data_IF_309542037443
#
_entry.id   IF_309542037443
#
_cell.length_a   1.000
_cell.length_b   1.000
_cell.length_c   1.000
_cell.angle_alpha   90.00
_cell.angle_beta   90.00
_cell.angle_gamma   90.00
#
_symmetry.space_group_name_H-M   'P 1'
#
loop_
_entity.id
_entity.type
_entity.pdbx_description
1 polymer ?
#
# COMPACT_ATOMS: atom_id res chain seq x y z
N UNK A 1 27.07 -71.40 -21.48
CA UNK A 1 26.16 -71.70 -22.40
C UNK A 1 24.48 -70.91 -21.98
N UNK A 2 23.72 -69.97 -22.76
CA UNK A 2 23.80 -69.77 -24.16
C UNK A 2 22.89 -68.49 -24.11
N UNK A 3 24.22 -67.42 -24.77
CA UNK A 3 24.07 -65.83 -24.99
C UNK A 3 23.52 -65.78 -26.24
N UNK A 4 22.58 -64.38 -26.04
CA UNK A 4 21.50 -64.15 -27.53
C UNK A 4 21.73 -62.80 -27.46
N UNK A 5 22.44 -62.35 -28.92
CA UNK A 5 22.64 -60.97 -29.33
C UNK A 5 21.93 -60.19 -29.21
N UNK A 6 21.96 -58.82 -28.78
CA UNK A 6 20.82 -57.52 -29.84
C UNK A 6 21.04 -57.44 -31.30
N UNK A 7 20.70 -57.06 -32.12
CA UNK A 7 20.88 -55.96 -33.25
C UNK A 7 20.81 -54.67 -33.03
N UNK A 8 21.84 -54.07 -33.10
CA UNK A 8 21.86 -52.15 -33.41
C UNK A 8 21.52 -51.83 -34.59
N UNK A 9 20.35 -50.74 -34.65
CA UNK A 9 20.04 -50.61 -36.20
C UNK A 9 18.99 -49.59 -35.56
N UNK A 10 19.52 -48.10 -35.07
CA UNK A 10 18.85 -46.55 -35.89
C UNK A 10 17.47 -45.88 -36.37
N UNK A 11 17.41 -45.01 -34.79
CA UNK A 11 16.75 -43.89 -35.43
C UNK A 11 16.48 -43.04 -34.16
N UNK A 12 17.03 -41.45 -34.15
CA UNK A 12 16.33 -41.08 -33.34
C UNK A 12 14.85 -40.33 -32.88
N UNK A 13 14.27 -41.64 -32.52
CA UNK A 13 12.30 -41.08 -32.57
C UNK A 13 12.22 -39.90 -31.14
N UNK A 14 12.19 -38.84 -31.74
CA UNK A 14 11.04 -38.12 -30.69
C UNK A 14 10.76 -38.38 -29.34
N UNK A 15 11.70 -38.11 -28.39
CA UNK A 15 10.98 -38.27 -26.99
C UNK A 15 9.88 -36.97 -27.65
N UNK A 16 8.59 -37.53 -27.28
CA UNK A 16 7.99 -36.70 -26.48
C UNK A 16 8.33 -36.45 -25.24
N UNK A 17 8.07 -35.28 -24.83
CA UNK A 17 8.63 -34.87 -23.16
C UNK A 17 6.84 -35.64 -23.00
N UNK A 18 6.62 -36.94 -22.22
CA UNK A 18 5.32 -36.99 -21.92
C UNK A 18 5.20 -35.99 -20.48
N UNK A 19 4.26 -35.06 -20.79
CA UNK A 19 3.45 -34.39 -19.94
C UNK A 19 3.54 -34.92 -18.33
N UNK A 20 4.19 -34.29 -17.39
CA UNK A 20 4.05 -34.97 -15.79
C UNK A 20 2.57 -35.00 -15.68
N UNK A 21 3.30 -36.83 -15.27
CA UNK A 21 1.51 -37.07 -14.45
C UNK A 21 1.08 -36.23 -13.65
N UNK A 22 0.13 -35.88 -13.67
CA UNK A 22 -0.86 -34.99 -12.49
C UNK A 22 -0.49 -35.31 -11.11
N UNK A 23 -0.04 -36.92 -10.74
CA UNK A 23 0.39 -37.97 -9.68
C UNK A 23 2.00 -36.82 -9.45
N UNK A 24 3.24 -37.05 -10.13
CA UNK A 24 4.11 -36.30 -9.99
C UNK A 24 3.97 -34.91 -9.36
N UNK A 25 3.13 -34.15 -9.36
CA UNK A 25 3.38 -32.47 -9.36
C UNK A 25 2.48 -32.27 -7.86
N UNK A 26 2.02 -33.16 -6.99
CA UNK A 26 1.57 -32.85 -5.40
C UNK A 26 2.55 -33.63 -4.77
N UNK A 27 3.97 -34.12 -5.13
CA UNK A 27 5.34 -34.51 -4.21
C UNK A 27 6.30 -33.50 -3.85
N UNK A 28 6.54 -33.37 -2.99
CA UNK A 28 7.41 -33.01 -2.24
C UNK A 28 8.89 -33.10 -2.19
N UNK A 29 10.27 -32.56 -2.45
CA UNK A 29 10.99 -33.38 -2.32
C UNK A 29 11.72 -32.24 -1.65
N UNK A 30 11.98 -32.80 -0.23
CA UNK A 30 13.40 -31.79 0.34
C UNK A 30 14.36 -32.36 0.66
N UNK A 31 15.35 -32.02 0.74
CA UNK A 31 16.83 -32.22 1.10
C UNK A 31 17.34 -31.35 2.03
N UNK A 32 17.76 -32.07 3.15
CA UNK A 32 18.68 -31.62 4.57
C UNK A 32 19.96 -32.35 4.74
N UNK A 33 20.77 -31.57 5.03
CA UNK A 33 22.19 -31.75 5.13
C UNK A 33 22.73 -33.41 4.19
N UNK A 34 22.18 -33.11 2.91
CA UNK A 34 22.25 -33.91 1.63
C UNK A 34 21.13 -35.76 1.65
N UNK A 35 20.31 -35.39 2.89
CA UNK A 35 19.62 -36.63 2.90
C UNK A 35 18.07 -36.00 2.17
N UNK A 36 17.76 -36.57 1.35
CA UNK A 36 16.69 -36.25 0.26
C UNK A 36 14.82 -36.75 1.21
N UNK A 37 14.03 -36.30 1.15
CA UNK A 37 13.24 -37.18 1.97
C UNK A 37 11.92 -36.50 0.98
N UNK A 38 10.91 -37.32 0.43
CA UNK A 38 9.88 -37.07 0.08
C UNK A 38 8.38 -37.80 -0.09
N UNK A 39 7.46 -37.20 -0.20
CA UNK A 39 6.22 -37.33 0.03
C UNK A 39 5.14 -36.21 -0.19
N UNK A 40 3.64 -36.58 -0.55
CA UNK A 40 2.68 -35.11 -0.40
C UNK A 40 3.05 -34.56 1.25
N UNK A 41 3.36 -34.72 2.26
CA UNK A 41 3.74 -34.42 3.52
C UNK A 41 5.50 -34.79 3.91
N UNK A 42 5.89 -33.99 4.50
CA UNK A 42 7.01 -34.43 5.15
C UNK A 42 7.33 -33.81 6.74
N UNK A 43 7.83 -34.53 7.50
CA UNK A 43 8.02 -34.15 8.84
C UNK A 43 9.55 -33.76 9.22
N UNK A 44 9.78 -32.29 9.57
CA UNK A 44 11.13 -32.09 9.66
C UNK A 44 11.41 -32.05 11.10
N UNK A 45 10.11 -32.32 12.63
CA UNK A 45 10.32 -32.02 13.25
C UNK A 45 11.61 -32.36 13.89
N UNK A 46 12.20 -33.55 13.44
CA UNK A 46 13.61 -34.11 14.05
C UNK A 46 15.02 -33.89 13.33
N UNK A 47 14.48 -32.20 12.88
CA UNK A 47 15.99 -31.97 11.52
C UNK A 47 15.91 -30.59 12.10
N UNK A 48 15.63 -30.19 13.38
CA UNK A 48 15.89 -28.46 13.74
C UNK A 48 15.66 -27.28 12.77
N UNK A 49 14.95 -27.64 11.56
CA UNK A 49 14.00 -26.63 10.77
C UNK A 49 12.59 -26.24 11.45
N UNK A 50 12.94 -25.19 11.75
CA UNK A 50 11.79 -23.77 11.94
C UNK A 50 11.08 -23.56 11.23
N UNK A 51 9.64 -23.64 11.00
CA UNK A 51 8.77 -22.54 10.50
C UNK A 51 9.35 -21.58 9.59
N UNK A 52 10.18 -20.58 9.83
CA UNK A 52 10.84 -19.07 9.00
C UNK A 52 12.21 -20.12 7.81
N UNK A 53 12.75 -21.34 8.59
CA UNK A 53 13.70 -21.83 7.83
C UNK A 53 12.75 -22.54 6.88
N UNK A 54 11.77 -23.33 7.02
CA UNK A 54 11.39 -23.98 5.87
C UNK A 54 10.40 -22.68 5.12
N UNK A 55 10.03 -22.16 5.40
CA UNK A 55 9.11 -20.54 4.72
C UNK A 55 10.22 -20.18 3.68
N UNK A 56 11.83 -19.96 4.14
CA UNK A 56 12.83 -19.61 3.34
C UNK A 56 13.34 -20.10 2.33
N UNK A 57 13.51 -22.15 2.88
CA UNK A 57 13.71 -22.99 1.45
C UNK A 57 12.65 -22.89 0.73
N UNK A 58 11.18 -22.92 1.26
CA UNK A 58 10.11 -22.66 -0.31
C UNK A 58 10.25 -21.36 -0.74
N UNK A 59 10.94 -20.52 -0.22
CA UNK A 59 11.19 -19.14 -1.31
C UNK A 59 12.18 -19.39 -2.49
N UNK A 60 13.00 -20.69 -2.19
CA UNK A 60 14.63 -20.89 -2.94
C UNK A 60 15.46 -20.32 -2.24
N UNK A 61 15.66 -19.63 -0.61
CA UNK A 61 16.47 -19.20 -0.25
C UNK A 61 17.39 -20.56 0.13
N UNK A 62 18.43 -20.37 -0.39
CA UNK A 62 19.75 -21.61 0.24
C UNK A 62 19.80 -21.35 1.64
N UNK A 63 19.83 -22.97 2.23
CA UNK A 63 20.67 -23.21 3.45
C UNK A 63 21.13 -24.34 3.61
N UNK A 64 20.70 -25.10 5.19
CA UNK A 64 20.53 -26.25 5.31
C UNK A 64 19.67 -27.08 4.91
N UNK A 65 18.18 -26.68 4.42
CA UNK A 65 17.03 -27.05 4.27
C UNK A 65 17.05 -26.64 2.58
N UNK A 66 16.46 -27.51 1.63
CA UNK A 66 16.04 -27.17 0.50
C UNK A 66 15.13 -27.69 -0.14
N UNK A 67 13.76 -26.82 -0.63
CA UNK A 67 12.64 -27.74 -1.02
C UNK A 67 12.13 -27.06 -2.45
N UNK A 68 12.20 -28.03 -3.71
CA UNK A 68 11.60 -28.78 -4.54
C UNK A 68 10.43 -28.23 -4.74
N UNK A 69 10.07 -27.14 -5.29
CA UNK A 69 8.43 -26.98 -5.33
C UNK A 69 7.94 -26.00 -6.28
N UNK A 70 6.73 -24.92 -6.76
CA UNK A 70 6.80 -24.21 -7.44
C UNK A 70 6.78 -23.19 -6.66
N UNK A 71 7.36 -21.85 -7.56
CA UNK A 71 7.30 -20.57 -6.48
C UNK A 71 6.51 -19.80 -6.15
N UNK A 72 6.43 -19.68 -4.38
CA UNK A 72 4.94 -19.27 -3.87
C UNK A 72 4.61 -17.95 -4.53
N UNK A 73 3.10 -17.86 -4.42
CA UNK A 73 2.76 -16.86 -4.69
C UNK A 73 2.60 -15.17 -3.62
N UNK A 74 1.58 -14.62 -3.72
CA UNK A 74 1.42 -13.62 -2.66
C UNK A 74 0.72 -13.98 -1.76
N UNK A 75 -0.10 -15.48 -1.81
CA UNK A 75 -0.88 -15.82 -0.90
C UNK A 75 -0.25 -16.92 -0.06
N UNK A 76 1.51 -16.97 -0.58
CA UNK A 76 1.46 -17.97 0.96
C UNK A 76 2.33 -16.85 1.76
N UNK A 77 2.45 -15.72 1.72
CA UNK A 77 2.63 -14.77 2.45
C UNK A 77 1.47 -14.33 3.83
N UNK A 78 0.61 -14.98 3.33
CA UNK A 78 -0.56 -14.72 4.13
C UNK A 78 -1.21 -15.93 4.96
N UNK A 79 -1.03 -17.09 4.43
CA UNK A 79 -1.73 -18.29 4.76
C UNK A 79 -0.75 -19.17 4.79
N UNK A 80 0.63 -19.30 3.74
CA UNK A 80 1.58 -20.51 3.63
C UNK A 80 1.97 -20.83 4.22
N UNK A 81 2.49 -20.12 6.14
CA UNK A 81 2.86 -20.19 7.30
C UNK A 81 1.80 -20.45 8.39
N UNK A 82 1.14 -21.39 9.04
CA UNK A 82 0.28 -21.64 9.92
C UNK A 82 0.77 -21.89 11.23
N UNK A 83 1.10 -20.86 11.78
CA UNK A 83 1.83 -21.02 13.06
C UNK A 83 0.38 -20.61 14.24
N UNK A 84 0.55 -20.88 15.72
CA UNK A 84 -1.04 -20.48 16.53
C UNK A 84 -0.83 -19.01 16.75
N UNK A 85 0.02 -18.11 16.65
CA UNK A 85 0.15 -17.07 16.43
C UNK A 85 -0.70 -16.25 15.33
N UNK A 86 -1.10 -17.27 14.19
CA UNK A 86 -1.30 -16.38 13.04
C UNK A 86 -2.45 -15.64 12.92
N UNK A 87 -2.66 -14.18 12.34
CA UNK A 87 -3.78 -13.51 12.16
C UNK A 87 -3.82 -13.34 10.59
N UNK A 88 -5.26 -13.73 10.44
CA UNK A 88 -5.51 -13.32 8.80
C UNK A 88 -6.27 -12.17 8.45
N UNK A 89 -6.08 -11.07 7.48
CA UNK A 89 -6.59 -10.73 7.36
C UNK A 89 -7.65 -11.29 6.41
N UNK A 90 -8.75 -11.52 7.22
CA UNK A 90 -9.73 -12.86 5.92
C UNK A 90 -10.33 -12.06 4.82
N UNK A 91 -11.01 -10.52 5.05
CA UNK A 91 -11.45 -10.27 3.94
C UNK A 91 -10.03 -9.98 2.76
N UNK A 92 -9.32 -9.64 2.72
CA UNK A 92 -7.95 -9.80 2.11
C UNK A 92 -7.22 -10.54 1.33
N UNK A 93 -7.02 -11.86 1.95
CA UNK A 93 -7.05 -12.95 1.54
C UNK A 93 -7.80 -13.58 1.02
N UNK A 94 -9.31 -13.42 0.72
CA UNK A 94 -10.54 -13.67 0.20
C UNK A 94 -10.68 -13.25 -0.82
N UNK A 95 -10.39 -11.84 -1.00
CA UNK A 95 -10.37 -11.17 -2.10
C UNK A 95 -9.48 -11.52 -3.25
N UNK A 96 -8.44 -11.81 -2.57
CA UNK A 96 -7.22 -12.30 -2.87
C UNK A 96 -6.87 -13.73 -4.12
N UNK A 97 -7.91 -14.52 -3.48
CA UNK A 97 -8.68 -16.01 -3.62
C UNK A 97 -9.43 -15.68 -4.75
N UNK A 98 -10.36 -14.97 -5.21
CA UNK A 98 -11.52 -14.42 -5.65
C UNK A 98 -10.56 -13.69 -6.88
N UNK A 99 -9.56 -13.46 -7.34
CA UNK A 99 -8.78 -12.96 -8.10
C UNK A 99 -8.25 -14.07 -8.75
N UNK A 100 -7.80 -14.85 -7.98
CA UNK A 100 -6.72 -16.19 -8.59
C UNK A 100 -7.83 -16.94 -9.21
N UNK A 101 -8.92 -16.78 -9.42
CA UNK A 101 -10.41 -17.50 -10.00
C UNK A 101 -10.65 -17.29 -10.87
N UNK A 102 -10.51 -15.15 -11.02
CA UNK A 102 -10.92 -14.66 -12.46
C UNK A 102 -11.93 -13.79 -11.93
N UNK A 103 -12.49 -14.07 -10.71
CA UNK A 103 -13.19 -12.77 -10.25
C UNK A 103 -13.16 -11.56 -10.40
N UNK A 104 -14.19 -10.97 -10.72
CA UNK A 104 -14.03 -9.22 -11.07
C UNK A 104 -15.26 -8.40 -9.86
N UNK A 105 -14.58 -7.53 -9.75
CA UNK A 105 -15.58 -6.59 -9.24
C UNK A 105 -16.31 -5.43 -10.09
N UNK A 106 -17.20 -4.88 -9.75
CA UNK A 106 -18.23 -4.26 -10.80
C UNK A 106 -17.11 -2.83 -10.71
N UNK A 107 -16.79 -2.61 -9.55
CA UNK A 107 -16.14 -1.18 -9.76
C UNK A 107 -14.91 -1.03 -9.86
N UNK A 108 -14.47 -2.33 -10.80
CA UNK A 108 -13.05 -1.80 -11.48
C UNK A 108 -12.94 -0.81 -12.22
N UNK A 109 -13.36 -1.02 -13.38
CA UNK A 109 -12.99 0.16 -14.46
C UNK A 109 -13.63 1.51 -13.91
N UNK A 110 -14.25 1.74 -12.74
CA UNK A 110 -14.49 3.13 -12.14
C UNK A 110 -13.48 3.32 -11.02
N UNK A 111 -12.32 2.42 -10.81
CA UNK A 111 -11.10 2.46 -9.58
C UNK A 111 -9.76 2.52 -11.15
N UNK A 112 -9.98 2.11 -12.57
CA UNK A 112 -9.30 2.52 -13.26
C UNK A 112 -8.77 3.76 -13.91
N UNK A 113 -10.41 4.56 -13.63
CA UNK A 113 -10.66 5.82 -14.55
C UNK A 113 -10.28 7.25 -13.36
N UNK A 114 -10.58 6.42 -12.02
CA UNK A 114 -10.58 7.69 -10.65
C UNK A 114 -8.67 7.59 -10.53
N UNK A 115 -8.12 6.38 -11.11
CA UNK A 115 -6.74 6.28 -10.89
C UNK A 115 -6.00 6.95 -12.33
N UNK A 116 -6.57 7.03 -13.28
CA UNK A 116 -6.11 7.65 -14.42
C UNK A 116 -6.51 9.12 -14.33
N UNK A 117 -7.45 9.42 -13.89
CA UNK A 117 -7.85 11.06 -13.30
C UNK A 117 -6.67 11.65 -12.34
N UNK A 118 -6.78 10.77 -11.39
CA UNK A 118 -5.52 11.21 -10.42
C UNK A 118 -4.08 11.41 -11.00
N UNK A 119 -3.69 10.69 -12.20
CA UNK A 119 -2.61 10.90 -12.47
C UNK A 119 -2.63 12.08 -13.24
N UNK A 120 -3.40 12.53 -13.46
CA UNK A 120 -3.06 13.83 -14.49
C UNK A 120 -2.97 15.07 -13.79
N UNK A 121 -3.26 15.11 -12.44
CA UNK A 121 -3.35 15.85 -11.30
C UNK A 121 -2.19 16.25 -10.38
N UNK A 122 -1.10 17.48 -11.16
CA UNK A 122 0.08 17.37 -10.48
C UNK A 122 -0.12 17.71 -8.98
N UNK A 123 1.02 17.89 -8.03
CA UNK A 123 0.55 18.67 -6.54
C UNK A 123 0.62 20.15 -7.06
N UNK A 124 0.01 20.81 -6.57
CA UNK A 124 -0.28 21.91 -6.61
C UNK A 124 0.87 22.58 -5.28
N UNK A 125 2.01 23.78 -5.67
CA UNK A 125 2.19 24.71 -5.20
C UNK A 125 1.88 25.90 -4.76
N UNK A 126 1.14 26.25 -3.42
CA UNK A 126 0.84 27.75 -2.75
C UNK A 126 1.50 28.03 -1.65
N UNK A 127 2.40 28.70 -1.84
CA UNK A 127 2.97 29.54 -0.54
C UNK A 127 2.70 31.09 -1.06
N UNK A 128 2.29 31.71 -0.21
CA UNK A 128 2.18 32.98 -0.54
C UNK A 128 2.25 33.67 0.71
N UNK A 129 3.50 33.23 1.67
CA UNK A 129 3.95 34.20 2.94
C UNK A 129 4.90 35.23 2.60
N UNK A 130 5.45 35.24 1.18
CA UNK A 130 6.35 36.89 1.09
C UNK A 130 5.29 37.76 0.62
N UNK A 131 4.42 37.76 -0.27
CA UNK A 131 3.52 38.69 -0.40
C UNK A 131 3.02 39.30 0.37
N UNK A 132 2.14 38.08 1.66
CA UNK A 132 2.02 38.68 3.11
C UNK A 132 2.94 39.45 3.75
N UNK A 133 4.08 38.81 3.76
CA UNK A 133 5.03 40.10 4.50
C UNK A 133 5.48 41.04 4.36
N UNK A 134 5.36 41.54 2.57
CA UNK A 134 5.36 42.44 1.79
C UNK A 134 4.45 43.53 2.14
N UNK A 135 2.96 43.49 1.74
CA UNK A 135 2.17 44.32 3.09
C UNK A 135 1.95 44.50 3.91
N UNK A 136 2.50 43.62 5.13
CA UNK A 136 2.76 44.00 5.88
C UNK A 136 4.01 44.68 6.55
N UNK A 137 4.94 45.07 6.15
CA UNK A 137 6.14 46.03 5.86
C UNK A 137 5.67 47.26 5.48
N UNK A 138 5.46 47.06 4.08
CA UNK A 138 4.71 48.29 3.35
C UNK A 138 3.51 49.57 4.15
N UNK A 139 2.51 48.44 4.62
CA UNK A 139 1.68 48.77 5.58
C UNK A 139 2.66 49.80 6.80
N UNK A 140 3.55 49.02 7.49
CA UNK A 140 4.55 49.66 8.68
C UNK A 140 4.91 50.71 8.61
N UNK A 141 5.90 50.90 7.10
CA UNK A 141 6.25 52.07 6.75
C UNK A 141 5.76 53.41 6.75
N UNK A 142 4.61 53.16 5.59
CA UNK A 142 3.53 54.11 5.27
C UNK A 142 3.06 54.70 6.91
N UNK A 143 2.85 54.05 7.80
CA UNK A 143 2.13 54.50 8.96
C UNK A 143 3.31 55.24 10.06
N UNK A 144 4.55 54.95 9.80
CA UNK A 144 6.01 55.85 10.86
C UNK A 144 5.94 56.79 9.99
N UNK A 145 5.67 57.11 8.25
CA UNK A 145 5.67 58.36 7.37
C UNK A 145 4.62 59.00 7.67
N UNK A 146 3.39 58.84 8.21
CA UNK A 146 2.21 59.19 8.65
C UNK A 146 2.16 60.04 9.81
N UNK A 147 3.01 59.39 10.80
CA UNK A 147 3.38 59.87 11.89
C UNK A 147 3.97 61.16 11.68
N UNK A 148 5.42 60.88 10.98
CA UNK A 148 6.42 61.73 11.21
C UNK A 148 5.70 62.93 10.49
N UNK A 149 4.99 63.16 9.54
CA UNK A 149 4.34 64.10 8.70
C UNK A 149 3.19 64.48 9.92
N UNK A 150 2.80 64.03 10.64
CA UNK A 150 1.82 64.85 11.57
C UNK A 150 2.76 65.59 12.60
N UNK A 151 3.17 64.87 13.28
CA UNK A 151 4.74 65.60 13.85
C UNK A 151 5.19 66.40 13.21
N UNK A 152 5.74 66.84 11.92
CA UNK A 152 6.24 67.84 11.50
C UNK A 152 5.31 69.26 11.44
N UNK A 153 4.12 68.54 10.99
CA UNK A 153 2.66 69.73 10.97
C UNK A 153 2.98 70.34 12.42
N UNK A 154 2.72 69.61 13.56
CA UNK A 154 2.90 70.11 14.84
C UNK A 154 4.14 71.03 14.85
N UNK A 155 5.02 70.57 14.64
CA UNK A 155 6.09 71.63 15.13
C UNK A 155 6.43 72.64 13.99
N UNK A 156 5.29 72.97 12.70
CA UNK A 156 5.21 73.93 12.02
C UNK A 156 4.46 74.81 12.50
N UNK A 157 3.31 74.57 13.41
CA UNK A 157 2.44 75.09 13.57
C UNK A 157 2.90 75.87 14.39
N UNK A 158 3.47 75.16 15.72
CA UNK A 158 4.12 75.87 16.60
C UNK A 158 5.26 76.92 16.59
N UNK A 159 6.15 76.64 15.39
CA UNK A 159 7.13 77.89 15.04
C UNK A 159 6.40 79.11 14.59
N UNK A 160 4.95 78.50 13.67
CA UNK A 160 4.36 79.89 13.04
C UNK A 160 3.98 81.09 14.50
N UNK A 161 3.01 80.05 15.18
CA UNK A 161 2.43 80.69 16.10
C UNK A 161 3.58 81.44 16.99
N UNK A 162 5.06 80.84 17.36
CA UNK A 162 5.93 81.85 18.06
C UNK A 162 6.65 82.57 16.64
N UNK A 163 6.19 83.17 15.98
CA UNK A 163 7.02 84.46 14.87
C UNK A 163 8.17 83.81 14.71
N UNK A 164 9.08 82.44 14.52
CA UNK A 164 10.32 82.05 14.20
C UNK A 164 10.63 81.68 12.71
N UNK A 165 11.25 81.65 11.82
CA UNK A 165 11.92 81.36 10.71
C UNK A 165 11.07 79.77 10.28
N UNK A 166 9.78 79.39 9.24
CA UNK A 166 9.39 78.41 9.14
C UNK A 166 10.13 77.22 7.74
N UNK A 167 10.99 78.34 7.23
CA UNK A 167 11.29 77.92 5.84
C UNK A 167 12.08 76.48 5.67
N UNK A 168 13.00 75.88 6.74
CA UNK A 168 13.74 74.86 6.88
C UNK A 168 12.52 73.99 7.60
N UNK A 169 11.67 74.08 8.01
CA UNK A 169 10.16 73.32 8.85
C UNK A 169 9.14 72.98 7.41
N UNK A 170 8.72 73.88 6.97
CA UNK A 170 8.10 73.51 5.53
C UNK A 170 8.80 72.61 4.77
N UNK A 171 10.38 72.55 3.96
CA UNK A 171 11.16 71.95 3.19
C UNK A 171 10.94 70.48 4.07
N UNK A 172 11.15 70.35 5.14
CA UNK A 172 10.83 69.03 6.03
C UNK A 172 9.68 68.18 5.16
N UNK A 173 8.69 68.87 5.86
CA UNK A 173 7.41 68.61 5.98
C UNK A 173 7.18 68.22 4.03
N UNK A 174 7.99 68.90 3.11
CA UNK A 174 7.58 68.75 1.74
C UNK A 174 8.07 67.03 1.86
N UNK A 175 8.88 67.13 2.27
CA UNK A 175 9.93 66.15 2.06
C UNK A 175 9.38 64.68 2.62
N UNK A 176 9.08 64.93 3.75
CA UNK A 176 7.82 63.62 4.71
C UNK A 176 6.94 63.79 3.48
N UNK A 177 6.10 64.40 3.24
CA UNK A 177 4.71 64.46 2.52
C UNK A 177 5.37 63.76 0.94
N UNK A 178 6.56 63.85 0.50
CA UNK A 178 6.54 63.09 -0.37
C UNK A 178 6.96 61.63 -0.57
N UNK A 179 7.29 61.29 0.89
CA UNK A 179 7.91 59.73 1.34
C UNK A 179 6.79 58.95 1.36
N UNK A 180 6.03 60.06 2.13
CA UNK A 180 4.99 59.03 2.82
C UNK A 180 3.78 59.11 1.20
N UNK A 181 3.74 60.31 0.03
CA UNK A 181 3.28 59.45 -0.73
C UNK A 181 3.57 58.04 -1.82
N UNK A 182 4.94 58.04 -2.08
CA UNK A 182 5.89 57.14 -2.39
C UNK A 182 5.52 55.71 -1.94
N UNK A 183 5.39 55.62 -0.07
CA UNK A 183 5.17 54.67 1.17
C UNK A 183 3.98 54.04 0.38
N UNK A 184 3.20 54.76 -0.09
CA UNK A 184 1.13 54.53 -0.02
C UNK A 184 1.33 53.86 -1.73
N UNK A 185 2.14 53.91 -2.60
CA UNK A 185 2.05 53.99 -4.00
C UNK A 185 2.77 52.27 -3.61
N UNK A 186 4.01 52.04 -2.76
CA UNK A 186 4.46 50.92 -2.59
C UNK A 186 3.22 50.01 -1.71
N UNK A 187 2.72 50.38 -0.69
CA UNK A 187 1.77 49.71 -0.22
C UNK A 187 0.12 49.23 -1.40
N UNK A 188 0.34 50.26 -2.09
CA UNK A 188 -1.15 49.33 -2.93
C UNK A 188 -0.75 48.66 -3.82
N UNK A 189 0.61 48.96 -4.35
CA UNK A 189 1.50 47.71 -5.11
C UNK A 189 1.27 46.32 -4.78
N UNK A 190 1.87 46.63 -3.40
CA UNK A 190 2.11 45.23 -2.46
C UNK A 190 0.82 44.62 -2.34
N UNK A 191 -0.53 45.15 -2.40
CA UNK A 191 -1.72 44.64 -2.05
C UNK A 191 -2.35 44.34 -3.28
N UNK A 192 -1.86 44.70 -4.59
CA UNK A 192 -2.16 44.25 -5.54
C UNK A 192 -1.47 42.87 -6.39
N UNK A 193 -0.24 43.06 -5.72
CA UNK A 193 0.15 41.93 -6.04
C UNK A 193 0.20 40.46 -5.21
N UNK A 194 -0.30 41.01 -3.66
CA UNK A 194 -0.67 39.51 -2.82
C UNK A 194 -2.28 39.73 -3.48
N UNK A 195 -3.16 40.75 -4.30
CA UNK A 195 -4.74 40.27 -4.68
C UNK A 195 -4.12 39.14 -6.14
N UNK A 196 -3.37 39.68 -6.78
CA UNK A 196 -2.85 38.56 -7.75
C UNK A 196 -2.53 37.27 -7.76
N UNK A 197 -1.63 37.21 -6.53
CA UNK A 197 -1.04 35.98 -5.95
C UNK A 197 -2.00 34.78 -5.35
N UNK A 198 -3.56 35.76 -4.85
CA UNK A 198 -4.41 35.01 -4.04
C UNK A 198 -5.64 34.26 -5.57
N UNK A 199 -5.69 35.13 -6.28
CA UNK A 199 -6.19 34.89 -7.84
C UNK A 199 -5.72 33.84 -8.33
N UNK A 200 -3.82 33.70 -8.45
CA UNK A 200 -3.29 32.86 -9.32
C UNK A 200 -3.17 31.27 -8.15
N UNK A 201 -3.45 31.03 -6.80
CA UNK A 201 -4.40 30.16 -5.70
C UNK A 201 -5.34 29.72 -5.72
N UNK A 202 -6.12 30.06 -6.14
CA UNK A 202 -7.28 29.68 -6.55
C UNK A 202 -7.68 28.19 -7.28
N UNK A 203 -6.83 27.93 -8.33
CA UNK A 203 -6.65 27.22 -9.55
C UNK A 203 -6.07 25.90 -8.88
N UNK A 204 -4.65 25.87 -8.07
CA UNK A 204 -3.60 24.96 -7.28
C UNK A 204 -4.68 24.59 -6.35
N UNK A 205 -5.48 25.28 -5.22
CA UNK A 205 -6.48 24.96 -4.43
C UNK A 205 -7.28 23.98 -5.04
N UNK A 206 -8.26 24.59 -6.06
CA UNK A 206 -8.98 23.69 -6.76
C UNK A 206 -8.56 22.07 -7.47
N UNK A 207 -7.48 22.02 -7.59
CA UNK A 207 -6.81 20.83 -8.44
C UNK A 207 -6.42 20.06 -7.20
N UNK A 208 -5.63 20.46 -5.84
CA UNK A 208 -5.31 20.10 -4.58
C UNK A 208 -7.05 19.21 -4.13
N UNK A 209 -8.04 20.01 -3.76
CA UNK A 209 -9.34 19.52 -3.14
C UNK A 209 -9.80 18.71 -4.19
N UNK A 210 -9.75 18.22 -5.75
CA UNK A 210 -10.16 17.32 -6.28
C UNK A 210 -9.06 16.28 -6.20
N UNK A 211 -8.21 16.08 -6.26
CA UNK A 211 -6.95 15.48 -5.75
C UNK A 211 -7.40 14.76 -4.58
N UNK A 212 -7.69 15.23 -3.26
CA UNK A 212 -7.94 14.67 -2.01
C UNK A 212 -8.87 14.04 -2.08
N UNK A 213 -10.10 14.57 -3.02
CA UNK A 213 -11.27 13.86 -3.54
C UNK A 213 -11.61 12.58 -4.38
N UNK A 214 -10.66 12.87 -5.59
CA UNK A 214 -10.05 11.27 -5.88
C UNK A 214 -9.35 10.59 -4.99
N UNK A 215 -8.58 10.85 -4.27
CA UNK A 215 -7.97 9.31 -3.79
C UNK A 215 -9.23 8.99 -2.20
N UNK A 216 -9.66 9.80 -1.65
CA UNK A 216 -10.52 9.52 -1.12
C UNK A 216 -11.96 8.15 -1.40
N UNK A 217 -11.70 8.90 -2.68
CA UNK A 217 -12.80 8.06 -3.48
C UNK A 217 -11.96 6.41 -4.45
N UNK A 218 -10.73 6.48 -4.82
CA UNK A 218 -10.01 5.51 -5.12
C UNK A 218 -10.17 4.77 -3.54
N UNK A 219 -9.46 5.18 -2.36
CA UNK A 219 -9.53 4.02 -1.36
C UNK A 219 -11.19 3.53 -0.82
N UNK A 220 -11.75 4.23 -1.39
CA UNK A 220 -13.54 4.01 -1.13
C UNK A 220 -13.79 2.55 -2.17
N UNK A 221 -13.26 2.77 -3.22
CA UNK A 221 -13.45 1.96 -4.19
C UNK A 221 -12.44 0.32 -4.60
N UNK A 222 -11.27 0.47 -3.84
CA UNK A 222 -10.58 -0.59 -3.24
C UNK A 222 -10.78 -1.29 -2.38
N UNK A 223 -11.64 -0.48 -1.02
CA UNK A 223 -12.57 -1.27 -0.26
C UNK A 223 -13.77 -1.94 -0.98
N UNK A 224 -14.36 -1.61 -1.30
CA UNK A 224 -15.79 -2.28 -2.21
C UNK A 224 -15.26 -3.25 -3.33
N UNK A 225 -14.29 -3.40 -4.04
CA UNK A 225 -13.52 -4.29 -4.70
C UNK A 225 -13.14 -5.41 -3.73
N UNK A 226 -12.67 -4.83 -2.65
CA UNK A 226 -12.20 -6.17 -1.82
C UNK A 226 -13.40 -6.98 -0.74
N UNK A 227 -14.82 -6.04 -0.80
CA UNK A 227 -15.49 -6.55 -0.07
C UNK A 227 -16.30 -7.32 -1.31
N UNK A 228 -16.75 -7.12 -2.73
CA UNK A 228 -17.36 -7.88 -3.53
C UNK A 228 -16.62 -8.94 -3.97
N UNK A 229 -15.66 -8.84 -4.11
CA UNK A 229 -14.72 -10.23 -4.00
C UNK A 229 -14.07 -11.25 -2.85
N UNK A 230 -14.42 -10.95 -1.68
CA UNK A 230 -14.02 -11.53 -0.47
C UNK A 230 -15.75 -12.44 -0.55
N UNK A 231 -16.78 -11.45 -0.76
CA UNK A 231 -18.22 -11.72 -0.90
C UNK A 231 -18.49 -12.87 -1.91
N UNK A 232 -18.26 -12.77 -2.91
CA UNK A 232 -18.04 -13.98 -4.19
C UNK A 232 -17.51 -15.44 -4.01
N UNK A 233 -16.56 -15.53 -3.10
CA UNK A 233 -15.71 -16.56 -2.34
C UNK A 233 -16.86 -16.95 -1.11
N UNK A 234 -17.19 -16.20 -0.71
CA UNK A 234 -17.36 -16.29 0.95
C UNK A 234 -18.33 -17.51 1.51
N UNK A 235 -19.30 -18.13 0.77
CA UNK A 235 -20.01 -19.11 0.61
C UNK A 235 -19.16 -20.39 0.68
N UNK A 236 -18.21 -20.79 -0.32
CA UNK A 236 -17.09 -21.93 -0.40
C UNK A 236 -15.97 -21.93 1.00
N UNK A 237 -15.35 -20.90 1.35
CA UNK A 237 -14.86 -19.94 2.68
C UNK A 237 -15.76 -21.23 3.64
N UNK A 238 -16.83 -21.04 3.80
CA UNK A 238 -17.80 -21.46 4.85
C UNK A 238 -17.90 -22.81 4.39
N UNK A 239 -17.65 -23.50 3.74
CA UNK A 239 -18.14 -24.61 3.54
C UNK A 239 -16.42 -25.50 3.62
N UNK A 240 -15.58 -24.37 3.00
CA UNK A 240 -13.98 -25.39 3.59
C UNK A 240 -14.07 -25.10 5.32
N UNK A 241 -14.18 -24.05 6.04
CA UNK A 241 -14.00 -24.10 7.71
C UNK A 241 -15.23 -25.18 8.28
N UNK A 242 -16.06 -25.38 7.76
CA UNK A 242 -16.64 -26.64 8.37
C UNK A 242 -15.93 -28.22 8.07
N UNK A 243 -14.81 -27.86 7.23
CA UNK A 243 -14.22 -29.54 6.95
C UNK A 243 -12.85 -29.46 7.49
N UNK A 244 -11.97 -28.55 7.98
CA UNK A 244 -11.41 -28.05 8.90
C UNK A 244 -11.57 -28.20 10.39
N UNK A 245 -9.85 -28.38 11.04
CA UNK A 245 -10.11 -28.54 12.60
C UNK A 245 -10.21 -27.23 13.17
N UNK A 246 -10.79 -26.93 14.16
CA UNK A 246 -10.80 -26.15 14.68
C UNK A 246 -12.49 -25.26 14.99
N UNK A 247 -12.59 -24.50 16.75
CA UNK A 247 -13.70 -24.13 17.10
C UNK A 247 -13.70 -22.99 15.98
N UNK A 248 -15.13 -22.76 15.31
CA UNK A 248 -15.42 -21.27 14.66
C UNK A 248 -16.74 -21.21 14.25
N UNK A 249 -17.56 -20.32 14.10
CA UNK A 249 -18.62 -20.08 13.74
C UNK A 249 -18.78 -19.11 12.15
N UNK A 250 -18.66 -19.67 10.80
CA UNK A 250 -18.36 -18.77 10.19
C UNK A 250 -19.44 -17.60 9.43
N UNK A 251 -20.64 -17.58 10.28
CA UNK A 251 -21.66 -16.59 10.17
C UNK A 251 -22.12 -16.66 8.71
N UNK A 252 -22.30 -15.53 8.33
CA UNK A 252 -22.99 -15.05 6.49
C UNK A 252 -22.32 -14.24 6.07
N UNK A 253 -21.17 -13.70 6.57
CA UNK A 253 -20.39 -12.83 5.86
C UNK A 253 -18.88 -12.78 6.73
N UNK A 254 -18.15 -11.98 6.01
CA UNK A 254 -16.15 -11.97 6.62
C UNK A 254 -16.05 -11.32 7.75
N UNK A 255 -17.33 -10.29 8.21
CA UNK A 255 -17.61 -9.50 9.45
C UNK A 255 -17.87 -10.40 10.43
N UNK A 256 -18.95 -11.38 10.25
CA UNK A 256 -19.45 -11.92 11.34
C UNK A 256 -19.03 -13.26 11.82
N UNK A 257 -17.09 -13.76 10.97
CA UNK A 257 -16.95 -14.77 11.10
C UNK A 257 -16.09 -14.86 12.79
N UNK A 258 -16.47 -15.97 13.24
CA UNK A 258 -16.16 -16.39 14.69
C UNK A 258 -15.13 -17.38 14.42
N UNK A 259 -13.71 -17.25 14.76
CA UNK A 259 -12.82 -18.37 14.84
C UNK A 259 -11.66 -17.68 15.17
N UNK A 260 -10.64 -18.83 15.09
CA UNK A 260 -8.98 -18.31 15.42
C UNK A 260 -8.49 -17.94 13.73
N UNK A 261 -7.24 -17.41 13.57
CA UNK A 261 -6.58 -17.08 12.44
C UNK A 261 -6.00 -18.51 11.81
N UNK A 262 -5.76 -19.70 12.51
CA UNK A 262 -5.27 -20.80 12.27
C UNK A 262 -6.12 -21.82 11.37
N UNK A 263 -7.56 -21.92 11.78
CA UNK A 263 -8.39 -22.08 11.20
C UNK A 263 -9.25 -21.61 10.09
N UNK A 264 -8.73 -20.45 10.17
CA UNK A 264 -9.54 -19.59 8.26
C UNK A 264 -8.21 -19.49 8.01
N UNK A 265 -6.79 -19.97 8.45
CA UNK A 265 -6.26 -20.26 7.11
C UNK A 265 -5.56 -21.72 6.77
N UNK A 266 -6.39 -22.33 7.45
CA UNK A 266 -6.73 -24.04 7.30
C UNK A 266 -7.73 -23.88 5.84
N UNK A 267 -8.65 -23.08 6.58
CA UNK A 267 -9.83 -23.16 5.11
C UNK A 267 -9.57 -22.48 4.16
N UNK A 268 -8.59 -21.68 3.84
CA UNK A 268 -8.03 -21.15 2.70
C UNK A 268 -6.91 -21.59 2.08
N UNK A 269 -6.20 -22.30 2.72
CA UNK A 269 -5.26 -23.43 2.19
C UNK A 269 -6.26 -24.73 1.44
N UNK A 270 -7.41 -24.90 1.80
CA UNK A 270 -8.09 -25.79 1.30
C UNK A 270 -8.56 -25.52 0.42
N UNK A 271 -9.34 -23.81 0.19
CA UNK A 271 -9.82 -23.10 -1.14
C UNK A 271 -8.51 -23.38 -1.90
N UNK A 272 -7.54 -22.99 -1.93
CA UNK A 272 -6.09 -22.91 -2.85
C UNK A 272 -6.13 -24.03 -3.43
N UNK A 273 -5.40 -24.97 -2.89
CA UNK A 273 -5.37 -26.50 -3.77
C UNK A 273 -3.96 -26.26 -4.38
N UNK A 274 -2.82 -25.75 -3.90
CA UNK A 274 -1.59 -25.49 -4.69
C UNK A 274 -0.97 -26.05 -4.60
N UNK A 275 0.17 -26.66 -5.56
CA UNK A 275 1.64 -27.43 -6.03
C UNK A 275 2.63 -26.22 -4.89
N UNK A 276 2.13 -25.50 -4.54
CA UNK A 276 3.25 -24.99 -3.42
C UNK A 276 2.74 -25.19 -1.87
N UNK A 277 4.09 -26.15 -1.37
CA UNK A 277 3.64 -26.56 -0.21
C UNK A 277 2.80 -25.41 0.98
N UNK A 278 2.33 -25.67 2.16
CA UNK A 278 1.95 -24.92 3.21
C UNK A 278 3.29 -25.84 4.60
N UNK A 279 3.45 -24.23 5.12
CA UNK A 279 4.29 -24.69 6.46
C UNK A 279 3.26 -25.18 7.61
N UNK A 280 3.23 -26.11 8.58
CA UNK A 280 2.25 -26.00 9.03
C UNK A 280 3.32 -26.40 11.06
N UNK A 281 3.11 -25.30 11.65
CA UNK A 281 3.69 -25.36 12.99
C UNK A 281 2.39 -25.71 13.88
N UNK A 282 1.63 -26.18 13.72
CA UNK A 282 0.33 -26.76 14.82
C UNK A 282 -0.02 -27.89 14.66
N UNK A 283 -0.77 -28.74 15.59
CA UNK A 283 -1.08 -30.03 15.90
C UNK A 283 -2.68 -29.76 15.75
N UNK A 284 -2.85 -29.67 14.85
CA UNK A 284 -4.42 -29.88 14.15
C UNK A 284 -4.65 -31.05 13.54
N UNK A 285 -3.73 -31.46 12.95
CA UNK A 285 -4.42 -32.32 12.56
C UNK A 285 -3.78 -34.26 12.78
N UNK A 286 -4.23 -35.61 13.12
CA UNK A 286 -2.98 -36.62 13.14
C UNK A 286 -2.28 -36.97 12.51
N UNK A 287 -1.67 -35.84 12.51
CA UNK A 287 -0.23 -36.27 11.17
C UNK A 287 -0.08 -35.52 9.70
N UNK A 288 1.11 -35.56 9.89
CA UNK A 288 0.80 -34.32 8.19
C UNK A 288 0.49 -34.89 6.89
N UNK A 289 0.49 -36.25 6.36
CA UNK A 289 -0.26 -37.13 5.68
C UNK A 289 -1.62 -36.53 5.48
N UNK A 290 -2.63 -36.62 6.99
CA UNK A 290 -3.58 -36.61 7.18
C UNK A 290 -3.67 -34.63 6.75
N UNK A 291 -3.18 -34.02 6.79
CA UNK A 291 -3.22 -32.45 7.05
C UNK A 291 -3.09 -32.22 5.35
N UNK A 292 -2.05 -32.70 4.41
CA UNK A 292 -1.89 -32.28 3.27
C UNK A 292 -3.48 -33.27 2.78
N UNK A 293 -3.77 -34.36 2.80
CA UNK A 293 -5.26 -35.45 2.00
C UNK A 293 -6.27 -33.93 2.26
N UNK A 294 -6.58 -33.61 3.59
CA UNK A 294 -7.29 -32.85 3.93
C UNK A 294 -7.36 -31.37 3.42
N UNK A 295 -6.64 -30.68 3.44
CA UNK A 295 -5.87 -29.51 2.52
C UNK A 295 -5.60 -29.84 1.49
N UNK A 296 -5.33 -30.07 0.62
CA UNK A 296 -5.48 -30.87 -0.70
C UNK A 296 -4.09 -30.00 -1.21
N UNK A 297 -3.22 -30.11 -0.06
CA UNK A 297 -2.06 -28.68 -0.41
C UNK A 297 -0.80 -29.86 0.04
N UNK A 298 0.73 -29.93 -0.86
CA UNK A 298 1.60 -30.57 0.18
C UNK A 298 1.92 -29.50 1.46
N UNK A 299 2.24 -30.61 2.70
CA UNK A 299 2.66 -30.26 4.13
C UNK A 299 3.95 -30.15 4.13
N UNK A 300 4.37 -29.31 4.74
CA UNK A 300 5.94 -29.31 5.62
C UNK A 300 5.46 -29.14 6.86
N UNK A 301 5.94 -29.92 8.14
CA UNK A 301 5.41 -30.15 9.06
C UNK A 301 6.77 -29.65 10.05
N UNK A 302 6.61 -28.47 10.94
CA UNK A 302 7.98 -27.75 11.92
C UNK A 302 7.39 -28.26 13.37
#
# INVERSE_FOLDING_TARGET
>A
MTAQREPHGGQPGSRVATAPDAEQSSRLTVTIDGTTLRGVAVDLRSWSIDAEDAAAAIRGRTGTCTVACPHPGSLFDAVGVVEPSLNVSLRRVLAAVARRRGYRADVVDELRSVSAELATLSPPDCDRSEQRRQVAAAGTDEAKLAERVATIRGELQARRDAGVDVSATEKRLSDAVAALTDARTERLSAEQALDRAREDSRPPRDRRDRRLRLQDRKRNLERAIRRELADAVYNEFTAAVWRVPGESDPGRSVVEYEGDGVTAALAVLRMLRTATPAVLAVDRFDGPERAAHELGVPILRV
#
